data_IF_766710711903
#
_entry.id   IF_766710711903
#
_cell.length_a   1.000
_cell.length_b   1.000
_cell.length_c   1.000
_cell.angle_alpha   90.00
_cell.angle_beta   90.00
_cell.angle_gamma   90.00
#
_symmetry.space_group_name_H-M   'P 1'
#
loop_
_entity.id
_entity.type
_entity.pdbx_description
1 polymer ?
#
# COMPACT_ATOMS: atom_id res chain seq x y z
N UNK A 1 12.79 -44.08 12.73
CA UNK A 1 13.63 -42.86 13.15
C UNK A 1 12.67 -42.08 11.62
N UNK A 2 11.76 -40.77 12.76
CA UNK A 2 11.04 -40.14 11.14
C UNK A 2 11.42 -38.70 12.15
N UNK A 3 12.25 -38.00 10.83
CA UNK A 3 12.18 -36.55 10.89
C UNK A 3 11.17 -36.05 10.51
N UNK A 4 10.12 -35.42 10.57
CA UNK A 4 8.69 -34.21 9.67
C UNK A 4 9.85 -32.98 10.12
N UNK A 5 9.96 -32.72 9.11
CA UNK A 5 10.90 -31.11 9.19
C UNK A 5 9.66 -30.47 8.34
N UNK A 6 8.57 -30.07 9.79
CA UNK A 6 7.91 -28.74 9.47
C UNK A 6 9.15 -27.84 9.71
N UNK A 7 9.37 -26.82 8.30
CA UNK A 7 9.53 -25.78 8.20
C UNK A 7 8.93 -25.15 7.83
N UNK A 8 7.95 -24.33 8.83
CA UNK A 8 7.03 -22.93 8.81
C UNK A 8 7.90 -22.30 8.42
N UNK A 9 8.18 -21.88 7.47
CA UNK A 9 8.35 -20.33 6.82
C UNK A 9 7.68 -19.53 7.80
N UNK A 10 7.89 -18.55 8.63
CA UNK A 10 7.29 -17.57 9.27
C UNK A 10 7.41 -16.61 8.17
N UNK A 11 6.33 -16.28 7.44
CA UNK A 11 6.34 -15.00 6.46
C UNK A 11 6.83 -13.82 7.54
N UNK A 12 7.61 -12.81 6.99
CA UNK A 12 8.18 -12.30 7.92
C UNK A 12 6.86 -11.03 8.23
N UNK A 13 6.92 -10.54 9.16
CA UNK A 13 5.83 -9.48 9.36
C UNK A 13 6.00 -8.33 8.42
N UNK A 14 4.89 -8.62 7.26
CA UNK A 14 4.98 -7.37 6.23
C UNK A 14 3.94 -6.35 7.30
N UNK A 15 4.51 -4.69 7.09
CA UNK A 15 4.50 -3.98 7.65
C UNK A 15 3.04 -3.51 7.19
N UNK A 16 3.17 -3.48 5.76
CA UNK A 16 1.90 -2.92 4.87
C UNK A 16 1.84 -3.62 3.92
N UNK A 17 1.09 -4.30 3.02
CA UNK A 17 0.42 -4.85 2.07
C UNK A 17 -0.68 -4.56 1.08
N UNK A 18 0.00 -4.06 0.01
CA UNK A 18 -0.97 -3.19 -0.96
C UNK A 18 -1.55 -4.26 -1.51
N UNK A 19 -3.13 -3.96 -1.74
CA UNK A 19 -3.85 -4.91 -2.85
C UNK A 19 -3.97 -4.81 -3.99
N UNK A 20 -3.06 -4.85 -5.15
CA UNK A 20 -2.74 -4.51 -6.79
C UNK A 20 -3.13 -5.99 -7.42
N UNK A 21 -3.50 -6.27 -8.58
CA UNK A 21 -3.83 -7.37 -9.42
C UNK A 21 -3.09 -6.96 -10.82
N UNK A 22 -1.93 -7.01 -11.25
CA UNK A 22 -1.14 -6.59 -12.39
C UNK A 22 -1.43 -7.98 -12.99
N UNK A 23 -1.29 -7.89 -14.14
CA UNK A 23 -1.95 -9.06 -15.08
C UNK A 23 -0.59 -8.95 -16.21
N UNK A 24 -0.16 -10.11 -15.99
CA UNK A 24 1.41 -10.51 -17.02
C UNK A 24 2.85 -9.95 -16.44
N UNK A 25 3.88 -10.99 -16.58
CA UNK A 25 4.66 -11.00 -15.65
C UNK A 25 5.62 -9.93 -15.61
N UNK A 26 5.72 -9.02 -16.70
CA UNK A 26 6.28 -8.06 -16.75
C UNK A 26 5.96 -6.55 -16.12
N UNK A 27 4.83 -6.96 -16.34
CA UNK A 27 3.80 -5.52 -15.52
C UNK A 27 3.81 -6.16 -14.11
N UNK A 28 3.88 -7.10 -13.52
CA UNK A 28 3.77 -7.50 -12.20
C UNK A 28 5.50 -7.77 -11.99
N UNK A 29 6.44 -7.48 -12.41
CA UNK A 29 7.26 -7.32 -11.80
C UNK A 29 7.67 -5.52 -11.82
N UNK A 30 7.46 -4.95 -12.29
CA UNK A 30 7.55 -3.42 -12.40
C UNK A 30 6.40 -3.06 -10.95
N UNK A 31 5.61 -3.75 -10.29
CA UNK A 31 4.50 -3.64 -9.92
C UNK A 31 5.70 -3.89 -7.90
N UNK A 32 6.52 -4.78 -8.42
CA UNK A 32 6.93 -5.40 -7.23
C UNK A 32 8.74 -4.21 -7.15
N UNK A 33 9.10 -4.18 -8.18
CA UNK A 33 9.88 -2.94 -8.23
C UNK A 33 9.60 -1.46 -7.49
N UNK A 34 8.82 -1.24 -8.02
CA UNK A 34 8.10 0.10 -7.48
C UNK A 34 7.62 -0.21 -5.83
N UNK A 35 7.18 -1.01 -5.51
CA UNK A 35 6.91 -1.33 -4.42
C UNK A 35 8.56 -1.79 -3.00
N UNK A 36 9.38 -2.26 -3.76
CA UNK A 36 10.48 -2.35 -2.84
C UNK A 36 10.97 -0.75 -3.08
N UNK A 37 10.92 -0.16 -4.05
CA UNK A 37 11.54 1.13 -4.10
C UNK A 37 11.28 2.30 -2.44
N UNK A 38 9.81 1.73 -2.44
CA UNK A 38 9.07 2.47 -1.09
C UNK A 38 9.36 1.44 -0.14
N UNK A 39 10.08 0.44 0.09
CA UNK A 39 9.95 -0.27 1.36
C UNK A 39 11.61 0.34 1.80
N UNK A 40 11.55 0.32 3.31
CA UNK A 40 12.56 -0.12 3.95
C UNK A 40 12.91 -1.03 4.57
N UNK A 41 14.39 -1.18 5.47
CA UNK A 41 14.20 -3.11 5.71
C UNK A 41 13.52 -2.95 7.55
N UNK A 42 12.84 -1.73 7.74
CA UNK A 42 12.32 -1.85 8.97
C UNK A 42 10.41 -1.42 8.69
N UNK A 43 10.20 -0.77 7.36
CA UNK A 43 8.84 -0.98 6.80
C UNK A 43 8.91 -2.25 5.68
N UNK A 44 8.90 -2.93 5.26
CA UNK A 44 8.50 -3.75 4.40
C UNK A 44 7.02 -3.54 3.70
N UNK A 45 6.78 -2.85 2.71
CA UNK A 45 5.67 -2.97 1.54
C UNK A 45 5.71 -4.26 0.46
N UNK A 46 4.77 -5.07 1.12
CA UNK A 46 4.55 -5.96 -0.15
C UNK A 46 3.40 -6.02 -0.95
N UNK A 47 2.96 -6.66 -1.89
CA UNK A 47 2.09 -6.79 -2.95
C UNK A 47 1.29 -7.63 -2.41
N UNK A 48 -0.19 -7.88 -2.40
CA UNK A 48 -1.58 -8.48 -2.18
C UNK A 48 -2.22 -8.57 -3.63
N UNK A 49 -1.69 -9.79 -4.31
CA UNK A 49 -2.36 -9.94 -5.19
C UNK A 49 -3.39 -11.19 -5.09
N UNK A 50 -3.85 -11.29 -4.04
CA UNK A 50 -4.54 -12.69 -3.43
C UNK A 50 -6.00 -12.48 -3.20
N UNK A 51 -5.97 -10.53 -3.19
CA UNK A 51 -7.61 -9.67 -3.12
C UNK A 51 -8.12 -10.20 -4.36
N UNK A 52 -9.20 -11.13 -4.41
CA UNK A 52 -10.01 -11.36 -5.20
C UNK A 52 -11.08 -10.59 -4.31
N UNK A 53 -11.26 -9.36 -5.48
CA UNK A 53 -12.82 -8.55 -5.12
C UNK A 53 -11.90 -7.39 -4.87
N UNK A 54 -10.77 -6.97 -4.26
CA UNK A 54 -10.67 -5.69 -3.33
C UNK A 54 -9.62 -4.71 -4.06
N UNK A 55 -8.91 -5.53 -4.91
CA UNK A 55 -7.31 -4.65 -5.32
C UNK A 55 -7.72 -3.98 -6.53
N UNK A 56 -6.83 -2.97 -7.06
CA UNK A 56 -6.91 -2.51 -8.29
C UNK A 56 -6.61 -3.41 -9.42
N UNK A 57 -7.14 -3.68 -10.43
CA UNK A 57 -6.81 -4.12 -11.53
C UNK A 57 -5.35 -3.33 -12.48
N UNK A 58 -4.03 -4.01 -12.73
CA UNK A 58 -3.38 -3.08 -13.55
C UNK A 58 -2.95 -3.88 -14.60
N UNK A 59 -3.54 -3.08 -16.16
CA UNK A 59 -3.33 -3.75 -17.54
C UNK A 59 -2.35 -3.60 -18.21
N UNK A 60 -1.19 -3.89 -19.26
CA UNK A 60 -1.07 -3.42 -19.78
C UNK A 60 -1.76 -3.47 -21.32
N UNK A 61 -1.20 -2.47 -22.13
CA UNK A 61 -2.60 -1.99 -23.18
C UNK A 61 -4.32 -2.00 -23.19
N UNK A 62 -5.02 -2.08 -24.09
CA UNK A 62 -6.40 -1.58 -23.51
C UNK A 62 -7.09 -1.94 -25.22
N UNK A 63 -8.53 -2.42 -25.49
CA UNK A 63 -8.93 -2.47 -27.08
C UNK A 63 -9.32 -1.53 -27.16
N UNK A 64 -9.16 -0.34 -27.01
CA UNK A 64 -9.63 1.15 -26.94
C UNK A 64 -8.09 1.80 -27.56
N UNK A 65 -8.19 2.73 -28.36
CA UNK A 65 -6.56 3.30 -28.98
C UNK A 65 -6.54 4.58 -27.55
N UNK A 66 -5.11 4.51 -26.99
CA UNK A 66 -4.91 5.92 -26.40
C UNK A 66 -5.00 6.90 -26.93
N UNK A 67 -5.16 7.69 -25.71
CA UNK A 67 -4.35 9.58 -26.43
C UNK A 67 -2.91 9.13 -26.29
N UNK A 68 -1.84 9.45 -26.92
CA UNK A 68 -0.74 9.50 -26.89
C UNK A 68 -0.06 10.22 -25.86
N UNK A 69 -0.69 11.15 -24.99
CA UNK A 69 -0.05 12.07 -24.28
C UNK A 69 -0.27 11.65 -22.81
N UNK A 70 -1.05 10.63 -22.88
CA UNK A 70 -1.44 10.04 -21.41
C UNK A 70 -1.39 8.13 -21.41
N UNK A 71 -0.16 8.43 -19.83
CA UNK A 71 0.55 7.01 -19.84
C UNK A 71 -0.40 6.23 -19.04
N UNK A 72 -1.94 6.44 -18.80
CA UNK A 72 -2.83 5.75 -18.50
C UNK A 72 -4.12 6.19 -18.92
N UNK A 73 -5.12 4.85 -18.31
CA UNK A 73 -6.48 5.26 -18.12
C UNK A 73 -7.10 4.75 -16.83
N UNK A 74 -8.26 4.81 -16.22
CA UNK A 74 -8.94 4.39 -15.37
C UNK A 74 -10.33 4.17 -15.82
N UNK A 75 -10.48 2.91 -15.84
CA UNK A 75 -12.30 2.18 -15.72
C UNK A 75 -12.44 1.75 -14.86
N UNK A 76 -13.50 2.05 -14.35
CA UNK A 76 -14.59 0.48 -13.74
C UNK A 76 -15.18 -0.40 -14.10
N UNK A 77 -14.81 -1.86 -14.36
CA UNK A 77 -15.08 -2.96 -14.76
C UNK A 77 -15.73 -4.03 -14.07
N UNK A 78 -16.73 -4.18 -13.41
CA UNK A 78 -17.37 -5.26 -13.20
C UNK A 78 -17.14 -4.61 -11.88
N UNK A 79 -17.25 -3.45 -11.39
CA UNK A 79 -17.67 -2.46 -10.25
C UNK A 79 -15.67 -3.19 -9.19
N UNK A 80 -14.64 -3.19 -10.32
CA UNK A 80 -13.31 -3.74 -9.79
C UNK A 80 -12.92 -2.00 -10.54
N UNK A 81 -11.57 -1.04 -9.99
CA UNK A 81 -11.15 -0.27 -10.57
C UNK A 81 -10.16 -0.96 -11.83
N UNK A 82 -9.91 -0.59 -12.58
CA UNK A 82 -9.33 -1.06 -13.65
C UNK A 82 -7.90 -0.24 -14.56
N UNK A 83 -7.00 -0.17 -14.20
CA UNK A 83 -6.03 0.96 -14.53
C UNK A 83 -5.29 0.14 -16.22
N UNK A 84 -5.87 0.55 -17.14
CA UNK A 84 -4.84 0.59 -18.42
C UNK A 84 -3.36 1.40 -18.64
N UNK A 85 -2.60 0.50 -18.88
CA UNK A 85 -1.43 1.25 -18.80
C UNK A 85 -1.15 1.19 -20.44
N UNK A 86 -0.39 2.42 -21.02
CA UNK A 86 -0.15 3.25 -22.44
C UNK A 86 1.01 2.74 -22.58
N UNK A 87 1.17 1.64 -23.38
CA UNK A 87 2.61 0.58 -23.80
C UNK A 87 3.57 1.65 -24.84
N UNK A 88 2.50 2.90 -25.75
CA UNK A 88 3.49 3.58 -26.22
C UNK A 88 2.92 4.84 -25.75
N UNK A 89 3.07 5.01 -24.33
CA UNK A 89 2.99 6.64 -23.92
C UNK A 89 3.72 7.70 -23.28
N UNK A 90 3.69 8.54 -22.96
CA UNK A 90 4.74 9.17 -22.70
C UNK A 90 6.27 8.78 -21.96
N UNK A 91 5.26 7.91 -21.13
CA UNK A 91 6.61 6.90 -20.11
C UNK A 91 6.76 6.14 -19.99
N UNK A 92 8.09 5.41 -19.78
CA UNK A 92 8.68 4.11 -20.09
C UNK A 92 7.39 3.22 -18.60
N UNK A 93 7.35 1.98 -18.69
CA UNK A 93 6.53 1.08 -17.93
C UNK A 93 6.52 1.37 -16.74
N UNK A 94 7.87 1.15 -16.23
CA UNK A 94 8.22 1.48 -14.49
C UNK A 94 7.68 2.67 -14.34
N UNK A 95 7.86 4.03 -14.95
CA UNK A 95 7.52 5.49 -14.67
C UNK A 95 5.90 5.65 -14.82
N UNK A 96 4.99 4.67 -15.19
CA UNK A 96 3.66 4.62 -15.73
C UNK A 96 3.19 3.93 -14.33
N UNK A 97 3.97 2.92 -13.97
CA UNK A 97 3.56 2.36 -12.94
C UNK A 97 3.72 2.60 -11.43
N UNK A 98 5.01 3.40 -11.08
CA UNK A 98 4.96 4.32 -10.10
C UNK A 98 4.05 5.55 -10.06
N UNK A 99 3.98 6.37 -10.99
CA UNK A 99 2.97 7.45 -11.43
C UNK A 99 1.35 6.48 -10.71
N UNK A 100 0.86 5.41 -11.40
CA UNK A 100 -0.23 4.70 -10.80
C UNK A 100 -0.38 4.39 -9.46
N UNK A 101 0.56 3.30 -8.88
CA UNK A 101 1.22 3.44 -7.32
C UNK A 101 0.89 4.85 -6.41
N UNK A 102 1.50 5.66 -6.56
CA UNK A 102 1.40 7.16 -5.94
C UNK A 102 -0.01 7.46 -6.24
N UNK A 103 -0.86 7.83 -7.51
CA UNK A 103 -2.16 7.72 -7.65
C UNK A 103 -2.73 6.98 -6.61
N UNK A 104 -2.58 5.39 -6.66
CA UNK A 104 -3.49 4.34 -5.62
C UNK A 104 -3.60 4.78 -4.13
N UNK A 105 -2.27 5.07 -3.63
CA UNK A 105 -2.13 5.30 -2.43
C UNK A 105 -2.02 6.90 -1.18
N UNK A 106 -1.90 7.61 -3.07
CA UNK A 106 -2.56 9.17 -2.15
C UNK A 106 -1.08 9.27 -2.08
N UNK A 107 0.04 9.02 -2.47
CA UNK A 107 1.05 9.74 -2.43
C UNK A 107 1.77 10.89 -2.74
N UNK A 108 1.97 12.49 -2.04
CA UNK A 108 2.07 13.49 -2.52
C UNK A 108 4.02 13.04 -3.60
N UNK A 109 4.62 12.23 -3.74
CA UNK A 109 5.73 12.05 -3.81
C UNK A 109 6.20 10.43 -3.97
N UNK A 110 6.58 9.63 -5.13
CA UNK A 110 7.18 8.46 -4.48
C UNK A 110 8.46 8.42 -3.74
N UNK A 111 8.02 8.30 -2.46
CA UNK A 111 9.65 8.52 -1.57
C UNK A 111 8.94 7.01 -0.40
N UNK A 112 10.17 6.69 0.03
CA UNK A 112 9.19 5.65 1.34
C UNK A 112 9.02 6.17 2.69
N UNK A 113 9.18 7.30 2.49
CA UNK A 113 8.84 8.18 4.18
C UNK A 113 7.54 8.68 3.57
N UNK A 114 6.67 9.03 2.49
CA UNK A 114 5.27 9.74 1.87
C UNK A 114 4.75 8.33 1.89
N UNK A 115 5.02 6.91 1.39
CA UNK A 115 4.65 5.83 1.49
C UNK A 115 4.76 5.28 3.05
N UNK A 116 5.23 5.36 3.51
CA UNK A 116 5.13 5.06 5.33
C UNK A 116 4.20 5.61 5.93
N UNK A 117 4.61 7.22 5.75
CA UNK A 117 3.02 8.03 6.40
C UNK A 117 1.71 7.25 5.96
N UNK A 118 1.66 6.89 4.64
CA UNK A 118 0.43 6.97 3.95
C UNK A 118 -0.10 5.13 4.79
N UNK A 119 1.08 4.36 4.45
CA UNK A 119 0.17 2.84 4.86
C UNK A 119 0.49 2.46 6.34
N UNK A 120 1.11 3.57 7.32
CA UNK A 120 1.18 3.08 9.08
C UNK A 120 -0.04 2.99 9.59
N UNK A 121 -1.51 3.97 8.87
CA UNK A 121 -2.56 3.84 9.75
C UNK A 121 -2.27 5.64 10.70
N UNK A 122 -0.86 6.00 10.94
CA UNK A 122 -0.23 6.95 11.97
C UNK A 122 -1.28 7.88 11.45
N UNK A 123 -1.43 8.45 10.58
CA UNK A 123 -2.46 9.69 9.59
C UNK A 123 -3.98 9.50 9.74
N UNK A 124 -4.35 9.52 11.21
CA UNK A 124 -5.60 8.96 11.49
C UNK A 124 -6.61 9.59 11.17
N UNK A 125 -6.43 11.15 11.22
CA UNK A 125 -8.01 12.03 10.34
C UNK A 125 -7.48 12.12 9.18
N UNK A 126 -6.53 11.84 8.76
CA UNK A 126 -6.47 12.08 6.93
C UNK A 126 -5.95 12.94 6.19
N UNK A 127 -5.57 13.75 6.96
CA UNK A 127 -5.18 15.41 6.66
C UNK A 127 -3.44 15.41 6.11
N UNK A 128 -3.29 14.18 5.81
CA UNK A 128 -1.79 13.78 5.55
C UNK A 128 -0.27 14.09 6.36
N UNK A 129 -0.76 14.68 7.62
CA UNK A 129 0.43 14.99 8.75
C UNK A 129 -0.13 13.79 9.57
N UNK A 130 0.96 13.50 10.29
CA UNK A 130 0.61 12.55 11.67
C UNK A 130 1.46 13.62 13.08
N UNK A 131 0.35 14.06 13.36
CA UNK A 131 0.41 14.90 14.49
C UNK A 131 -0.14 15.13 15.74
N UNK A 132 -0.26 15.81 16.52
CA UNK A 132 -1.16 16.11 18.10
C UNK A 132 -2.16 15.80 17.91
N UNK A 133 -3.18 15.69 16.99
CA UNK A 133 -4.62 15.77 16.70
C UNK A 133 -4.66 13.71 16.15
N UNK A 134 -4.41 13.46 15.53
CA UNK A 134 -4.00 11.81 15.32
C UNK A 134 -3.54 11.46 16.61
N UNK A 135 -2.85 11.70 17.20
CA UNK A 135 -2.19 11.46 18.99
C UNK A 135 -3.49 11.16 19.36
N UNK A 136 -4.57 12.39 19.92
CA UNK A 136 -5.58 12.64 20.68
C UNK A 136 -6.59 11.68 19.87
N UNK A 137 -6.69 10.92 18.65
CA UNK A 137 -7.88 10.06 18.37
C UNK A 137 -7.29 8.78 18.87
N UNK A 138 -5.77 8.73 18.50
CA UNK A 138 -5.52 7.14 19.08
C UNK A 138 -5.93 7.14 20.80
N UNK A 139 -5.47 8.04 21.31
CA UNK A 139 -5.50 8.08 22.70
C UNK A 139 -7.53 8.01 23.29
N UNK A 140 -7.84 8.64 22.36
CA UNK A 140 -9.47 8.30 22.48
C UNK A 140 -9.65 6.89 22.39
N UNK A 141 -9.26 5.95 21.74
CA UNK A 141 -9.70 4.63 21.75
C UNK A 141 -8.44 4.03 22.67
N UNK A 142 -7.80 4.28 23.38
CA UNK A 142 -6.62 3.43 23.79
C UNK A 142 -7.04 2.50 24.88
N UNK A 143 -7.03 1.31 25.07
CA UNK A 143 -7.45 0.22 25.98
C UNK A 143 -8.82 -0.36 24.97
N UNK A 144 -9.53 0.03 24.00
CA UNK A 144 -10.33 -0.55 23.41
C UNK A 144 -9.93 -2.10 22.84
N UNK A 145 -10.93 -2.74 22.48
CA UNK A 145 -10.88 -3.88 21.67
C UNK A 145 -11.85 -4.13 20.58
N UNK A 146 -11.60 -4.61 19.78
CA UNK A 146 -12.33 -4.78 18.48
C UNK A 146 -11.79 -4.91 17.34
N UNK A 147 -12.08 -5.08 15.66
CA UNK A 147 -11.70 -4.81 14.80
C UNK A 147 -12.02 -3.21 14.17
N UNK A 148 -11.20 -3.44 13.43
CA UNK A 148 -11.47 -2.05 12.71
C UNK A 148 -11.71 -0.40 13.60
N UNK A 149 -10.48 -0.51 14.57
CA UNK A 149 -10.19 0.62 15.69
C UNK A 149 -9.34 1.55 14.91
N UNK A 150 -9.95 2.85 15.03
CA UNK A 150 -9.21 4.01 14.60
C UNK A 150 -7.87 3.61 15.94
N UNK A 151 -6.87 4.26 15.17
CA UNK A 151 -5.48 3.52 15.94
C UNK A 151 -4.93 2.48 16.47
N UNK A 152 -5.43 1.39 15.85
CA UNK A 152 -5.11 -0.41 15.86
C UNK A 152 -4.41 0.20 15.07
N UNK A 153 -2.83 0.13 15.03
CA UNK A 153 -2.13 0.25 13.74
C UNK A 153 -1.50 -0.74 13.31
N UNK A 154 -1.24 -1.81 13.97
CA UNK A 154 -0.66 -2.99 14.09
C UNK A 154 -1.62 -4.16 13.69
N UNK A 155 -3.04 -3.54 13.48
CA UNK A 155 -4.27 -4.68 13.03
C UNK A 155 -4.36 -5.80 14.61
N UNK A 156 -4.07 -5.92 15.43
CA UNK A 156 -4.43 -6.72 16.29
C UNK A 156 -5.67 -6.87 16.83
N UNK A 157 -6.18 -5.92 16.45
CA UNK A 157 -7.87 -5.99 17.51
C UNK A 157 -7.27 -5.22 18.77
N UNK A 158 -6.91 -4.41 19.06
CA UNK A 158 -6.41 -3.80 20.46
C UNK A 158 -5.98 -2.53 20.16
N UNK A 159 -6.00 -1.17 20.72
CA UNK A 159 -5.58 0.04 20.99
C UNK A 159 -4.39 0.01 22.00
N UNK A 160 -3.18 -0.53 22.08
CA UNK A 160 -2.43 -0.32 23.12
C UNK A 160 -1.00 0.19 23.10
N UNK A 161 -0.19 0.22 24.23
CA UNK A 161 1.34 0.24 23.65
C UNK A 161 1.79 0.30 22.32
N UNK A 162 1.71 -0.68 21.67
CA UNK A 162 2.20 -1.43 21.03
C UNK A 162 1.63 -0.30 19.83
N UNK A 163 0.91 0.47 19.16
CA UNK A 163 0.21 0.73 18.76
C UNK A 163 0.73 2.60 18.91
N UNK A 164 0.86 2.85 20.21
CA UNK A 164 1.96 4.10 20.48
C UNK A 164 2.90 3.88 20.07
N UNK A 165 3.49 3.12 20.20
CA UNK A 165 5.22 2.68 19.79
C UNK A 165 5.55 3.18 18.20
N UNK A 166 4.59 2.67 17.79
CA UNK A 166 4.31 2.65 16.20
C UNK A 166 3.83 4.50 15.34
N UNK A 167 2.84 4.39 16.01
CA UNK A 167 2.82 5.98 16.42
C UNK A 167 4.34 6.66 16.13
N UNK A 168 4.75 6.50 16.96
CA UNK A 168 5.82 7.78 17.26
C UNK A 168 7.16 7.77 16.82
N UNK A 169 7.27 6.50 15.81
CA UNK A 169 8.19 6.51 14.75
C UNK A 169 7.58 7.18 13.67
N UNK A 170 6.25 7.78 13.63
CA UNK A 170 5.52 8.78 12.60
C UNK A 170 5.69 10.04 12.74
N UNK A 171 5.57 10.15 14.20
CA UNK A 171 4.95 11.46 14.41
C UNK A 171 5.91 12.54 14.24
N UNK A 172 5.44 13.08 13.98
CA UNK A 172 6.35 14.62 13.42
C UNK A 172 6.19 16.10 14.52
N UNK A 173 7.08 16.52 15.05
CA UNK A 173 6.60 18.01 15.17
C UNK A 173 6.75 19.08 14.47
N UNK A 174 5.73 20.31 14.41
CA UNK A 174 5.61 21.05 13.04
C UNK A 174 6.85 22.03 13.60
#
# INVERSE_FOLDING_TARGET
MATIGLSAAQAAPSFASVALRPEGAALRQEVLSALSALSTPDFPITLDDSAQGGGAVLVLGGSVPFNPDLSSRTLTVNNVRRTELNPKGPLPLSGAVRAEISSLLGLSEFSPQAARRKLSGADINGDGKVDLTDLALLMGNYGKTGGGLSGDLNRDGRVDESDLNLFTEEYSIP
#
